data_IF_849049505298
#
_entry.id   IF_849049505298
#
_cell.length_a   1.000
_cell.length_b   1.000
_cell.length_c   1.000
_cell.angle_alpha   90.00
_cell.angle_beta   90.00
_cell.angle_gamma   90.00
#
_symmetry.space_group_name_H-M   'P 1'
#
loop_
_entity.id
_entity.type
_entity.pdbx_description
1 polymer ?
#
# COMPACT_ATOMS: atom_id res chain seq x y z
N UNK A 1 20.17 41.69 -33.62
CA UNK A 1 18.49 41.62 -33.30
C UNK A 1 17.86 39.96 -33.64
N UNK A 2 18.29 39.12 -34.56
CA UNK A 2 17.49 38.02 -34.61
C UNK A 2 18.10 37.11 -33.46
N UNK A 3 19.15 36.59 -33.47
CA UNK A 3 19.63 36.53 -32.14
C UNK A 3 19.04 36.37 -30.44
N UNK A 4 18.92 38.08 -30.77
CA UNK A 4 18.45 37.93 -28.91
C UNK A 4 16.94 37.70 -28.91
N UNK A 5 16.48 37.58 -30.16
CA UNK A 5 14.73 37.74 -30.06
C UNK A 5 14.57 35.82 -29.40
N UNK A 6 15.55 34.79 -30.74
CA UNK A 6 15.63 33.81 -30.83
C UNK A 6 15.69 33.63 -29.01
N UNK A 7 16.77 34.33 -28.54
CA UNK A 7 17.06 33.56 -27.16
C UNK A 7 16.18 34.02 -26.06
N UNK A 8 15.33 35.05 -26.43
CA UNK A 8 13.77 35.48 -25.24
C UNK A 8 13.27 34.51 -25.79
N UNK A 9 12.46 34.19 -26.95
CA UNK A 9 11.67 33.11 -27.37
C UNK A 9 12.07 31.71 -26.51
N UNK A 10 13.09 31.26 -26.42
CA UNK A 10 13.84 29.98 -26.08
C UNK A 10 13.35 30.31 -24.34
N UNK A 11 13.86 31.34 -23.99
CA UNK A 11 13.26 31.41 -22.73
C UNK A 11 11.92 31.57 -21.94
N UNK A 12 11.14 32.00 -22.89
CA UNK A 12 9.74 32.49 -22.72
C UNK A 12 9.42 30.45 -22.58
N UNK A 13 9.42 30.07 -23.51
CA UNK A 13 9.16 28.70 -23.47
C UNK A 13 9.10 27.69 -22.78
N UNK A 14 11.17 27.81 -22.08
CA UNK A 14 10.80 26.72 -21.02
C UNK A 14 10.37 27.45 -19.92
N UNK A 15 10.02 28.95 -19.90
CA UNK A 15 9.42 29.71 -18.74
C UNK A 15 8.02 28.53 -18.60
N UNK A 16 7.05 28.83 -19.72
CA UNK A 16 5.84 28.47 -20.15
C UNK A 16 6.23 26.53 -19.74
N UNK A 17 7.20 26.12 -20.20
CA UNK A 17 7.25 24.55 -19.67
C UNK A 17 7.53 24.11 -18.01
N UNK A 18 8.14 24.98 -17.82
CA UNK A 18 8.40 25.22 -16.01
C UNK A 18 6.98 25.43 -15.43
N UNK A 19 6.06 26.25 -16.20
CA UNK A 19 4.89 27.08 -15.41
C UNK A 19 3.85 25.48 -15.36
N UNK A 20 3.86 25.31 -16.77
CA UNK A 20 2.59 24.33 -17.02
C UNK A 20 3.36 22.88 -15.89
N UNK A 21 4.43 22.50 -16.11
CA UNK A 21 4.79 20.98 -15.36
C UNK A 21 4.27 21.77 -13.91
N UNK A 22 4.80 22.85 -13.53
CA UNK A 22 4.91 23.23 -11.90
C UNK A 22 2.66 22.63 -11.50
N UNK A 23 2.21 23.26 -12.32
CA UNK A 23 0.71 23.01 -11.85
C UNK A 23 0.15 21.93 -12.05
N UNK A 24 1.04 20.83 -13.38
CA UNK A 24 0.92 19.47 -13.11
C UNK A 24 1.13 19.15 -11.95
N UNK A 25 2.36 19.06 -11.23
CA UNK A 25 3.13 18.59 -10.21
C UNK A 25 1.84 19.07 -8.83
N UNK A 26 1.44 20.28 -8.73
CA UNK A 26 0.21 20.43 -7.82
C UNK A 26 -0.55 19.65 -8.19
N UNK A 27 -1.08 19.46 -9.15
CA UNK A 27 -2.77 19.01 -9.10
C UNK A 27 -2.26 17.54 -9.03
N UNK A 28 -0.93 16.64 -8.97
CA UNK A 28 -1.36 15.07 -9.65
C UNK A 28 -0.63 14.93 -7.64
N UNK A 29 0.22 15.88 -7.12
CA UNK A 29 0.98 15.61 -5.74
C UNK A 29 0.16 16.41 -4.93
N UNK A 30 -0.69 17.36 -4.99
CA UNK A 30 -0.85 18.40 -3.34
C UNK A 30 -2.50 18.22 -3.67
N UNK A 31 -3.53 18.00 -4.38
CA UNK A 31 -5.09 18.63 -4.81
C UNK A 31 -5.64 17.23 -5.60
N UNK A 32 -5.65 16.92 -6.71
CA UNK A 32 -6.69 16.26 -7.35
C UNK A 32 -6.22 14.60 -7.64
N UNK A 33 -5.21 14.77 -8.53
CA UNK A 33 -4.44 13.09 -8.85
C UNK A 33 -4.62 12.26 -7.70
N UNK A 34 -4.22 11.21 -8.17
CA UNK A 34 -4.04 10.00 -7.44
C UNK A 34 -3.06 9.55 -6.29
N UNK A 35 -2.74 10.33 -6.66
CA UNK A 35 -1.32 10.43 -5.62
C UNK A 35 -1.49 11.62 -4.52
N UNK A 36 -1.81 13.17 -4.76
CA UNK A 36 -2.64 13.32 -3.91
C UNK A 36 -3.28 13.01 -3.02
N UNK A 37 -4.42 11.83 -3.56
CA UNK A 37 -5.15 11.35 -2.30
C UNK A 37 -4.44 10.07 -1.63
N UNK A 38 -3.26 9.28 -2.41
CA UNK A 38 -2.55 8.44 -1.83
C UNK A 38 -1.88 8.90 -0.61
N UNK A 39 -1.31 10.62 -0.77
CA UNK A 39 -0.41 11.13 0.44
C UNK A 39 -1.86 11.54 1.61
N UNK A 40 -2.94 12.09 1.28
CA UNK A 40 -3.72 12.49 2.24
C UNK A 40 -4.10 11.38 3.22
N UNK A 41 -4.17 10.27 2.39
CA UNK A 41 -4.45 8.90 3.01
C UNK A 41 -3.36 8.67 4.12
N UNK A 42 -2.25 8.54 3.73
CA UNK A 42 -1.09 8.17 4.61
C UNK A 42 -0.90 9.53 5.23
N UNK A 43 -0.89 10.67 5.35
CA UNK A 43 -1.12 11.75 6.08
C UNK A 43 -1.71 11.48 7.30
N UNK A 44 -3.13 11.21 7.06
CA UNK A 44 -4.42 10.99 8.07
C UNK A 44 -3.86 9.50 8.66
N UNK A 45 -3.65 8.56 8.55
CA UNK A 45 -3.17 7.52 8.74
C UNK A 45 -1.91 7.39 10.27
N UNK A 46 -1.12 8.43 9.50
CA UNK A 46 0.04 9.15 10.53
C UNK A 46 -0.30 9.35 11.49
N UNK A 47 -1.33 10.72 11.46
CA UNK A 47 -1.88 11.55 12.06
C UNK A 47 -3.13 10.43 13.28
N UNK A 48 -3.52 9.41 13.19
CA UNK A 48 -4.42 8.46 13.78
C UNK A 48 -3.15 7.75 14.53
N UNK A 49 -2.04 7.46 14.02
CA UNK A 49 -1.29 6.42 14.85
C UNK A 49 -0.16 7.39 15.61
N UNK A 50 -0.54 8.40 15.72
CA UNK A 50 0.61 9.62 16.60
C UNK A 50 -0.56 9.43 17.81
N UNK A 51 -1.75 10.01 17.32
CA UNK A 51 -2.46 10.33 18.88
C UNK A 51 -2.77 8.89 19.82
N UNK A 52 -3.00 7.62 19.44
CA UNK A 52 -3.18 6.39 19.69
C UNK A 52 -2.10 6.31 20.93
N UNK A 53 -1.95 6.13 22.12
CA UNK A 53 -1.07 5.99 23.43
C UNK A 53 -1.74 4.91 23.75
N UNK A 54 -1.28 3.83 23.92
CA UNK A 54 -0.89 2.76 24.45
C UNK A 54 0.03 1.78 24.65
N UNK A 55 0.32 0.77 25.95
CA UNK A 55 1.68 0.18 25.94
C UNK A 55 1.93 -0.89 25.16
N UNK A 56 0.68 -0.90 23.76
CA UNK A 56 0.88 -2.49 23.08
C UNK A 56 -0.17 -2.08 22.01
N UNK A 57 -0.07 -1.63 20.59
CA UNK A 57 -0.90 -1.92 19.48
C UNK A 57 -0.88 -2.68 18.72
N UNK A 58 -1.19 -2.83 17.47
CA UNK A 58 -1.41 -3.80 16.50
C UNK A 58 -1.39 -2.89 15.27
N UNK A 59 -0.32 -2.72 14.70
CA UNK A 59 0.00 -1.87 13.12
C UNK A 59 -0.52 -2.78 11.92
N UNK A 60 -1.29 -2.72 11.07
CA UNK A 60 -1.65 -3.41 9.84
C UNK A 60 -0.80 -2.65 8.57
N UNK A 61 0.25 -3.25 8.13
CA UNK A 61 1.31 -3.00 7.33
C UNK A 61 1.19 -4.01 6.12
N UNK A 62 1.27 -3.49 4.84
CA UNK A 62 1.30 -4.01 3.86
C UNK A 62 1.27 -3.14 1.77
N UNK A 63 0.62 -3.37 0.91
CA UNK A 63 -0.02 -2.50 -0.11
C UNK A 63 -1.69 -2.82 0.07
N UNK A 64 -2.07 -2.17 -1.22
CA UNK A 64 -3.55 -2.19 -1.03
C UNK A 64 -4.28 -3.25 -0.63
N UNK A 65 -3.62 -4.58 -0.88
CA UNK A 65 -4.20 -5.47 -0.41
C UNK A 65 -4.73 -5.76 0.84
N UNK A 66 -3.53 -5.55 2.13
CA UNK A 66 -3.65 -5.04 3.83
C UNK A 66 -4.46 -4.01 3.90
N UNK A 67 -4.62 -2.94 3.04
CA UNK A 67 -5.66 -1.56 2.81
C UNK A 67 -6.91 -1.96 3.07
N UNK A 68 -7.35 -3.02 2.06
CA UNK A 68 -8.69 -3.52 1.95
C UNK A 68 -9.22 -4.55 2.50
N UNK A 69 -8.59 -5.66 3.16
CA UNK A 69 -8.64 -6.77 3.42
C UNK A 69 -8.80 -6.89 5.04
N UNK A 70 -8.18 -6.07 5.72
CA UNK A 70 -8.57 -6.06 7.60
C UNK A 70 -9.61 -4.87 7.79
N UNK A 71 -10.41 -5.43 8.63
CA UNK A 71 -10.86 -4.77 9.51
C UNK A 71 -10.48 -4.07 10.72
N UNK A 72 -9.42 -2.96 11.04
CA UNK A 72 -8.78 -3.06 12.39
C UNK A 72 -9.63 -2.53 13.30
N UNK A 73 -11.01 -1.97 13.29
CA UNK A 73 -11.76 -1.96 14.17
C UNK A 73 -12.43 -2.97 15.21
N UNK A 74 -12.69 -4.16 14.24
CA UNK A 74 -13.16 -5.29 14.72
C UNK A 74 -11.90 -6.13 14.65
N UNK A 75 -10.85 -6.28 14.93
CA UNK A 75 -9.42 -6.33 15.45
C UNK A 75 -9.38 -6.31 16.87
N UNK A 76 -9.64 -4.84 16.87
CA UNK A 76 -8.90 -3.96 17.82
C UNK A 76 -10.61 -4.06 19.29
N UNK A 77 -11.57 -4.79 18.43
CA UNK A 77 -13.13 -4.91 19.71
C UNK A 77 -12.31 -6.29 19.80
N UNK A 78 -12.25 -7.27 19.10
CA UNK A 78 -11.74 -8.64 19.56
C UNK A 78 -10.46 -8.64 20.36
N UNK A 79 -9.67 -8.04 20.28
CA UNK A 79 -8.47 -8.39 21.26
C UNK A 79 -8.09 -7.19 22.08
N UNK A 80 -8.90 -6.46 22.33
CA UNK A 80 -9.17 -5.41 23.48
C UNK A 80 -7.93 -4.56 23.28
N UNK A 81 -6.90 -4.75 22.27
CA UNK A 81 -5.35 -3.79 22.44
C UNK A 81 -5.95 -2.82 20.78
N UNK A 82 -5.52 -1.50 20.76
CA UNK A 82 -5.65 -0.71 19.86
C UNK A 82 -4.95 -1.38 18.45
N UNK A 83 -5.99 -1.49 17.14
CA UNK A 83 -5.45 -1.81 16.11
C UNK A 83 -5.69 -0.45 15.32
N UNK A 84 -4.63 -0.64 14.08
CA UNK A 84 -4.27 0.68 13.40
C UNK A 84 -4.02 0.13 12.10
N UNK A 85 -4.77 0.60 10.37
CA UNK A 85 -4.56 -0.16 9.39
C UNK A 85 -3.73 1.47 8.58
N UNK A 86 -2.12 0.70 8.90
CA UNK A 86 -1.29 1.69 8.30
C UNK A 86 -0.84 1.24 7.22
N UNK A 87 -1.53 0.50 6.14
CA UNK A 87 -1.30 -0.27 5.04
C UNK A 87 -2.02 0.50 3.64
N UNK A 88 -0.94 0.70 2.56
CA UNK A 88 -1.08 1.77 1.79
C UNK A 88 -1.13 1.46 0.69
N UNK A 89 -0.59 1.94 -0.73
CA UNK A 89 -1.15 1.52 -1.77
C UNK A 89 0.27 0.24 -2.80
N UNK A 90 -0.35 -1.07 -3.37
CA UNK A 90 1.05 -2.11 -3.64
C UNK A 90 2.14 -1.26 -4.68
N UNK A 91 1.55 -0.39 -5.78
CA UNK A 91 2.65 -0.11 -6.55
C UNK A 91 3.52 0.84 -5.34
N UNK A 92 3.07 0.99 -4.80
CA UNK A 92 4.99 2.07 -3.78
C UNK A 92 5.81 0.68 -3.65
N UNK A 93 5.71 -0.42 -3.64
CA UNK A 93 6.53 -1.13 -3.42
C UNK A 93 7.01 -1.41 -2.41
N UNK A 94 7.95 -2.29 -1.73
CA UNK A 94 8.35 -3.14 0.00
C UNK A 94 9.39 -1.77 -0.16
N UNK A 95 9.86 -1.91 -0.96
CA UNK A 95 11.61 -0.37 -0.39
C UNK A 95 10.96 0.61 0.28
N UNK A 96 9.66 1.19 -0.50
CA UNK A 96 9.18 2.40 0.21
C UNK A 96 8.16 2.19 0.85
N UNK A 97 7.11 1.41 1.20
CA UNK A 97 6.24 0.95 2.36
C UNK A 97 7.10 0.83 3.64
N UNK A 98 7.82 -0.38 3.71
CA UNK A 98 8.11 -0.38 5.26
C UNK A 98 9.24 0.67 5.75
N UNK A 99 9.51 1.60 5.27
CA UNK A 99 10.72 3.11 6.03
C UNK A 99 9.26 3.98 6.33
N UNK A 100 8.14 3.98 5.17
CA UNK A 100 7.24 4.67 5.56
C UNK A 100 6.64 4.95 6.64
N UNK A 101 6.06 3.96 7.00
CA UNK A 101 5.98 3.50 8.79
C UNK A 101 6.14 3.02 10.03
N UNK A 102 8.09 3.36 9.69
CA UNK A 102 8.93 3.26 10.62
C UNK A 102 8.65 4.13 12.12
N UNK A 103 8.58 5.55 10.97
CA UNK A 103 8.15 6.31 12.18
C UNK A 103 7.01 6.16 13.32
N UNK A 104 6.03 5.64 12.57
CA UNK A 104 5.21 4.62 13.39
C UNK A 104 4.86 4.27 14.71
N UNK A 105 6.41 3.26 14.62
CA UNK A 105 6.42 1.81 15.20
C UNK A 105 6.94 2.50 16.45
N UNK A 106 6.11 2.46 17.82
CA UNK A 106 6.68 2.36 19.13
C UNK A 106 6.77 0.59 19.70
N UNK A 107 7.59 0.81 21.22
CA UNK A 107 7.74 -0.06 21.88
C UNK A 107 7.03 -0.75 22.16
N UNK A 108 6.64 -2.04 22.30
CA UNK A 108 5.79 -2.71 22.57
C UNK A 108 4.24 -2.95 20.96
N UNK A 109 4.55 -2.32 20.60
CA UNK A 109 3.45 -2.66 19.28
C UNK A 109 3.87 -3.84 18.67
N UNK A 110 2.88 -4.34 18.02
CA UNK A 110 3.04 -5.74 17.12
C UNK A 110 2.90 -4.92 15.58
N UNK A 111 3.74 -5.22 14.65
CA UNK A 111 3.75 -5.03 13.51
C UNK A 111 3.03 -6.07 12.72
N UNK A 112 2.18 -5.84 12.14
CA UNK A 112 1.56 -7.37 11.33
C UNK A 112 1.90 -6.62 9.57
N UNK A 113 2.96 -7.60 9.24
CA UNK A 113 3.00 -6.97 7.65
C UNK A 113 2.40 -8.28 6.78
N UNK A 114 1.62 -7.71 5.67
CA UNK A 114 0.67 -8.73 4.99
C UNK A 114 1.26 -8.20 3.72
N UNK A 115 2.14 -8.82 2.94
CA UNK A 115 2.67 -8.47 1.58
C UNK A 115 1.68 -8.57 0.26
N UNK A 116 1.17 -8.17 -0.41
CA UNK A 116 1.08 -9.20 -1.74
C UNK A 116 1.73 -10.42 -2.36
N UNK A 117 1.28 -10.74 -3.38
CA UNK A 117 2.30 -11.40 -4.21
C UNK A 117 2.98 -10.87 -4.92
N UNK A 118 2.23 -9.73 -5.89
CA UNK A 118 2.99 -8.49 -7.01
C UNK A 118 3.99 -8.22 -6.12
N UNK A 119 3.97 -7.94 -4.61
CA UNK A 119 4.95 -6.55 -4.43
C UNK A 119 5.96 -7.99 -3.76
N UNK A 120 5.84 -9.15 -2.88
CA UNK A 120 6.98 -10.05 -2.48
C UNK A 120 7.24 -10.53 -4.14
N UNK A 121 6.90 -11.08 -5.04
CA UNK A 121 7.56 -11.40 -6.42
C UNK A 121 8.38 -10.04 -7.44
N UNK A 122 8.35 -9.01 -6.99
CA UNK A 122 9.10 -7.59 -7.22
C UNK A 122 10.65 -8.07 -7.30
N UNK A 123 11.65 -7.59 -8.12
CA UNK A 123 12.88 -7.38 -8.29
C UNK A 123 13.80 -6.76 -7.30
N UNK A 124 13.34 -5.84 -8.17
CA UNK A 124 14.09 -4.39 -7.05
C UNK A 124 13.66 -4.20 -5.36
N UNK A 125 11.95 -4.31 -5.79
CA UNK A 125 11.81 -3.69 -4.09
C UNK A 125 10.90 -2.64 -4.76
N UNK A 126 10.52 -2.22 -5.79
CA UNK A 126 10.05 -0.30 -6.05
C UNK A 126 9.08 -0.91 -7.08
N UNK A 127 7.17 -0.41 -6.83
CA UNK A 127 7.10 -0.33 -8.19
C UNK A 127 6.72 1.11 -9.15
N UNK A 128 5.42 1.54 -9.67
CA UNK A 128 5.26 2.27 -10.13
C UNK A 128 4.96 3.52 -9.55
N UNK A 129 5.12 3.81 -8.48
CA UNK A 129 4.73 4.61 -7.61
C UNK A 129 5.47 5.37 -6.23
N UNK A 130 7.12 4.35 -6.14
CA UNK A 130 7.96 4.30 -5.82
C UNK A 130 8.66 5.64 -5.40
N UNK A 131 8.86 6.16 -6.57
CA UNK A 131 9.86 7.85 -6.51
C UNK A 131 8.52 9.27 -6.12
N UNK A 132 7.28 8.95 -6.98
CA UNK A 132 6.28 9.74 -6.65
C UNK A 132 5.39 9.88 -5.31
N UNK A 133 5.35 8.91 -5.16
CA UNK A 133 4.74 8.73 -3.48
C UNK A 133 6.17 9.57 -2.60
N UNK A 134 7.54 8.98 -2.58
CA UNK A 134 8.24 9.29 -1.56
C UNK A 134 8.26 11.13 -1.92
N UNK A 135 8.20 11.34 -2.76
CA UNK A 135 8.34 13.12 -3.51
C UNK A 135 7.10 13.70 -2.59
N UNK A 136 5.54 13.05 -2.58
CA UNK A 136 4.86 13.73 -2.47
C UNK A 136 4.57 13.85 -0.78
N UNK A 137 5.05 12.49 -0.25
CA UNK A 137 4.99 12.72 1.51
C UNK A 137 6.51 14.01 2.07
N UNK A 138 7.33 13.88 0.91
CA UNK A 138 8.22 15.42 1.18
C UNK A 138 9.49 14.13 1.55
N UNK A 139 9.71 13.25 1.21
CA UNK A 139 10.79 12.06 1.53
C UNK A 139 11.18 11.39 0.49
N UNK A 140 11.68 12.43 -0.75
CA UNK A 140 12.03 12.16 -2.29
C UNK A 140 12.76 10.65 -2.10
N UNK A 141 13.71 10.77 -1.29
CA UNK A 141 14.97 9.04 -1.09
C UNK A 141 14.90 8.25 -0.35
N UNK A 142 13.60 8.19 0.53
CA UNK A 142 12.98 7.42 1.22
C UNK A 142 13.39 5.75 0.67
N UNK A 143 13.34 4.82 0.86
CA UNK A 143 13.88 3.48 0.75
C UNK A 143 14.68 3.53 -0.35
N UNK A 144 15.50 4.28 -0.88
CA UNK A 144 16.51 4.22 -1.63
C UNK A 144 16.27 3.82 -3.31
N UNK A 145 15.28 4.82 -3.21
CA UNK A 145 14.58 5.07 -4.86
C UNK A 145 16.09 5.33 -5.72
N UNK A 146 16.52 4.51 -7.07
CA UNK A 146 17.59 4.74 -7.91
C UNK A 146 17.20 5.99 -8.06
N UNK A 147 18.21 6.92 -8.31
CA UNK A 147 18.71 8.25 -8.98
C UNK A 147 17.65 8.40 -10.10
N UNK A 148 18.30 7.66 -10.86
CA UNK A 148 17.24 7.67 -12.33
C UNK A 148 16.26 7.31 -12.14
N UNK A 149 15.43 6.44 -11.90
CA UNK A 149 13.87 6.50 -11.49
C UNK A 149 13.37 7.42 -10.58
N UNK A 150 13.74 7.66 -9.82
CA UNK A 150 13.64 8.88 -9.13
C UNK A 150 13.24 10.72 -9.68
N UNK A 151 14.27 10.87 -10.64
CA UNK A 151 14.36 11.95 -11.59
C UNK A 151 12.98 11.60 -12.80
N UNK A 152 13.26 10.29 -13.27
CA UNK A 152 12.04 10.35 -14.19
C UNK A 152 10.43 10.32 -13.19
N UNK A 153 10.66 9.60 -12.34
CA UNK A 153 9.25 9.95 -11.63
C UNK A 153 8.91 10.91 -11.14
N UNK A 154 9.86 12.28 -10.60
CA UNK A 154 9.75 13.06 -10.57
C UNK A 154 9.04 13.87 -11.70
N UNK A 155 9.91 13.69 -13.01
CA UNK A 155 9.50 14.51 -14.09
C UNK A 155 7.74 14.33 -14.64
N UNK A 156 7.29 12.46 -14.16
CA UNK A 156 6.08 12.61 -14.52
C UNK A 156 5.19 13.09 -13.99
N UNK A 157 5.20 13.89 -12.20
CA UNK A 157 4.64 13.99 -11.48
C UNK A 157 4.15 15.80 -12.08
N UNK A 158 4.77 16.32 -13.02
CA UNK A 158 4.24 16.98 -13.89
C UNK A 158 3.80 16.91 -15.20
N UNK A 159 3.05 16.03 -15.36
CA UNK A 159 2.79 15.50 -16.88
C UNK A 159 1.03 15.25 -16.46
N UNK A 160 0.43 15.89 -16.28
CA UNK A 160 -0.94 15.63 -16.43
C UNK A 160 -1.49 14.75 -17.91
N UNK A 161 -2.22 13.56 -17.46
CA UNK A 161 -2.97 12.72 -18.85
C UNK A 161 -3.79 13.45 -19.17
N UNK A 162 -4.21 13.21 -20.07
CA UNK A 162 -5.27 13.73 -20.85
C UNK A 162 -6.41 13.21 -20.31
N UNK A 163 -6.63 12.16 -19.79
CA UNK A 163 -7.52 11.85 -19.24
C UNK A 163 -7.59 11.94 -17.95
N UNK A 164 -6.61 12.38 -16.99
CA UNK A 164 -7.03 13.26 -15.90
C UNK A 164 -7.39 14.53 -16.09
N UNK A 165 -6.99 15.30 -16.99
CA UNK A 165 -7.40 16.15 -17.28
C UNK A 165 -8.95 16.51 -17.31
N UNK A 166 -9.77 15.67 -18.59
CA UNK A 166 -10.73 15.22 -18.90
C UNK A 166 -11.58 15.36 -17.64
N UNK A 167 -11.29 13.94 -16.93
CA UNK A 167 -12.09 13.40 -15.71
C UNK A 167 -12.35 14.52 -14.75
N UNK A 168 -11.35 15.62 -14.44
CA UNK A 168 -11.03 16.24 -13.16
C UNK A 168 -12.28 17.41 -14.06
N UNK A 169 -12.09 18.23 -14.86
CA UNK A 169 -12.65 18.85 -15.24
C UNK A 169 -14.75 18.97 -15.21
N UNK A 170 -14.69 17.34 -16.02
CA UNK A 170 -15.97 16.94 -15.66
C UNK A 170 -16.38 16.77 -14.43
N UNK A 171 -15.53 16.19 -13.23
CA UNK A 171 -15.72 16.19 -11.69
C UNK A 171 -16.39 17.28 -11.21
N UNK A 172 -14.92 18.14 -11.72
CA UNK A 172 -15.34 19.52 -10.84
C UNK A 172 -16.77 20.37 -11.22
N UNK A 173 -17.34 20.18 -12.40
CA UNK A 173 -18.54 20.72 -12.95
C UNK A 173 -19.80 19.79 -12.17
N UNK A 174 -19.55 18.50 -11.71
CA UNK A 174 -20.68 18.02 -11.75
C UNK A 174 -20.92 17.74 -10.09
N UNK A 175 -19.90 17.25 -9.91
CA UNK A 175 -19.88 17.09 -8.42
C UNK A 175 -18.71 18.22 -7.40
N UNK A 176 -19.09 19.43 -7.89
CA UNK A 176 -17.73 20.47 -7.14
C UNK A 176 -16.57 20.38 -6.44
N UNK A 177 -16.33 18.74 -6.73
CA UNK A 177 -15.07 18.35 -6.32
C UNK A 177 -14.19 17.15 -6.95
N UNK A 178 -12.77 16.97 -7.14
CA UNK A 178 -12.23 15.45 -7.24
C UNK A 178 -12.46 14.67 -7.02
N UNK A 179 -12.62 13.57 -7.41
CA UNK A 179 -12.64 12.11 -6.97
C UNK A 179 -11.55 11.30 -7.50
N UNK A 180 -10.93 10.51 -6.37
CA UNK A 180 -10.13 9.58 -6.75
C UNK A 180 -10.53 8.29 -5.97
N UNK A 181 -9.10 7.22 -6.20
CA UNK A 181 -9.38 5.88 -6.05
C UNK A 181 -9.27 6.17 -4.34
N UNK A 182 -7.83 6.77 -3.95
CA UNK A 182 -7.83 6.39 -2.60
C UNK A 182 -9.18 8.03 -2.28
N UNK A 183 -10.02 8.60 -2.55
CA UNK A 183 -10.14 9.85 -1.97
C UNK A 183 -11.45 9.90 -1.18
N UNK A 184 -12.13 8.40 -0.62
CA UNK A 184 -12.84 8.04 0.12
C UNK A 184 -12.64 8.46 2.20
N UNK A 185 -13.17 8.78 2.41
CA UNK A 185 -13.23 8.29 3.90
C UNK A 185 -12.81 7.35 4.50
N UNK A 186 -11.33 7.24 5.75
CA UNK A 186 -10.97 6.11 6.31
C UNK A 186 -11.70 6.33 7.71
N UNK A 187 -11.77 5.24 8.56
CA UNK A 187 -12.16 5.19 9.60
C UNK A 187 -11.14 5.81 10.79
N UNK A 188 -11.77 5.56 11.72
CA UNK A 188 -10.83 6.14 13.30
C UNK A 188 -9.37 5.45 13.55
N UNK A 189 -9.96 3.71 12.50
CA UNK A 189 -8.28 2.83 12.90
C UNK A 189 -8.03 2.72 11.32
N UNK A 190 -8.33 3.74 10.35
CA UNK A 190 -7.44 4.07 9.63
C UNK A 190 -7.65 2.71 8.23
N UNK A 191 -9.03 2.07 8.17
CA UNK A 191 -9.68 1.26 7.25
C UNK A 191 -10.08 2.20 5.98
N UNK A 192 -10.40 1.42 4.94
CA UNK A 192 -11.38 2.37 3.98
C UNK A 192 -12.83 2.31 4.27
N UNK A 193 -13.60 3.11 4.45
CA UNK A 193 -15.23 3.35 4.35
C UNK A 193 -16.29 2.69 3.17
N UNK A 194 -15.40 2.67 2.01
CA UNK A 194 -15.96 2.60 0.23
C UNK A 194 -15.59 1.34 0.20
N UNK A 195 -16.36 0.36 -0.31
CA UNK A 195 -16.27 -1.02 -1.12
C UNK A 195 -15.79 -0.31 -2.33
N UNK A 196 -14.67 -0.54 -3.45
CA UNK A 196 -14.27 -0.62 -4.56
C UNK A 196 -14.87 -1.53 -5.34
N UNK A 197 -15.71 -0.96 -6.37
CA UNK A 197 -16.79 -2.26 -7.23
C UNK A 197 -16.39 -2.61 -8.25
N UNK A 198 -15.36 -3.48 -8.75
CA UNK A 198 -15.35 -4.29 -10.14
C UNK A 198 -16.74 -4.22 -11.25
N UNK A 199 -17.23 -2.71 -12.10
CA UNK A 199 -18.51 -3.46 -12.72
C UNK A 199 -18.53 -3.76 -14.06
N UNK A 200 -16.91 -3.85 -15.04
CA UNK A 200 -17.34 -4.43 -16.11
C UNK A 200 -16.14 -5.54 -16.89
N UNK A 201 -15.94 -6.45 -15.76
CA UNK A 201 -14.54 -6.91 -16.32
C UNK A 201 -14.98 -8.49 -15.74
N UNK A 202 -15.01 -9.41 -16.60
CA UNK A 202 -14.69 -10.62 -15.94
C UNK A 202 -13.59 -11.11 -14.76
N UNK A 203 -14.02 -12.59 -14.24
CA UNK A 203 -12.81 -12.84 -13.11
C UNK A 203 -11.87 -13.48 -13.51
N UNK A 204 -10.54 -13.79 -13.31
CA UNK A 204 -10.19 -14.73 -13.66
C UNK A 204 -8.90 -15.44 -13.03
N UNK A 205 -8.74 -16.57 -12.51
CA UNK A 205 -7.83 -16.87 -11.43
C UNK A 205 -6.46 -16.52 -11.40
N UNK A 206 -6.06 -15.55 -10.30
CA UNK A 206 -4.66 -15.25 -10.70
C UNK A 206 -3.53 -16.78 -10.82
N UNK A 207 -2.50 -16.60 -11.29
CA UNK A 207 -1.35 -17.82 -11.28
C UNK A 207 -0.02 -16.96 -10.25
N UNK A 208 0.27 -17.59 -9.39
CA UNK A 208 1.70 -17.22 -8.78
C UNK A 208 2.66 -18.56 -9.28
N UNK A 209 3.48 -17.25 -10.52
CA UNK A 209 4.67 -17.42 -11.30
C UNK A 209 5.51 -18.36 -10.37
N UNK A 210 6.16 -17.41 -9.39
CA UNK A 210 7.18 -17.44 -8.44
C UNK A 210 6.96 -17.57 -7.29
N UNK A 211 7.54 -17.64 -6.27
CA UNK A 211 7.69 -17.92 -4.87
C UNK A 211 8.70 -16.35 -4.79
N UNK A 212 8.33 -15.52 -3.25
CA UNK A 212 8.79 -14.62 -2.82
C UNK A 212 10.14 -14.47 -3.11
N UNK A 213 10.29 -12.95 -3.70
CA UNK A 213 12.04 -13.12 -4.22
C UNK A 213 12.63 -12.86 -3.45
N UNK A 214 14.17 -13.48 -3.67
CA UNK A 214 15.54 -13.04 -2.35
C UNK A 214 15.43 -11.94 -2.02
N UNK A 215 15.13 -10.63 -3.08
CA UNK A 215 15.46 -9.10 -2.76
C UNK A 215 13.94 -9.13 -1.97
N UNK A 216 12.75 -9.72 -1.71
CA UNK A 216 11.80 -9.39 -0.42
C UNK A 216 12.43 -9.62 0.70
N UNK A 217 12.51 -11.34 0.14
CA UNK A 217 12.91 -11.91 1.39
C UNK A 217 14.02 -10.59 2.44
N UNK A 218 15.27 -10.36 1.69
CA UNK A 218 16.02 -9.40 2.15
C UNK A 218 15.42 -8.50 3.17
N UNK A 219 14.85 -7.34 2.21
CA UNK A 219 13.91 -6.13 2.66
C UNK A 219 13.39 -6.69 3.72
N UNK A 220 12.45 -7.65 3.95
CA UNK A 220 12.10 -8.06 4.97
C UNK A 220 12.50 -8.63 6.28
N UNK A 221 13.79 -9.09 6.30
CA UNK A 221 14.77 -9.28 6.94
C UNK A 221 15.64 -8.20 7.68
N UNK A 222 15.65 -7.24 6.97
CA UNK A 222 16.24 -5.90 7.35
C UNK A 222 15.27 -5.18 7.94
N UNK A 223 13.58 -5.02 7.97
CA UNK A 223 12.83 -5.08 8.41
C UNK A 223 12.38 -5.04 9.52
N UNK A 224 12.51 -6.63 10.47
CA UNK A 224 12.47 -7.37 11.11
C UNK A 224 13.19 -6.70 12.23
N UNK A 225 14.75 -6.47 11.61
CA UNK A 225 15.15 -5.52 12.59
C UNK A 225 15.39 -4.23 12.86
N UNK A 226 14.71 -3.63 12.12
CA UNK A 226 13.96 -2.15 12.19
C UNK A 226 13.03 -2.14 13.56
N UNK A 227 12.22 -3.02 13.18
CA UNK A 227 11.04 -3.18 13.96
C UNK A 227 11.85 -3.39 15.29
N UNK A 228 12.29 -4.78 15.73
CA UNK A 228 12.68 -5.50 16.89
C UNK A 228 13.95 -4.17 17.70
N UNK A 229 14.54 -3.26 16.85
CA UNK A 229 15.43 -1.93 17.53
C UNK A 229 14.57 -1.62 17.94
N UNK A 230 12.87 -1.26 17.91
CA UNK A 230 11.83 0.03 18.51
C UNK A 230 11.50 -1.09 19.79
N UNK A 231 11.96 -1.67 19.89
CA UNK A 231 11.10 -3.25 20.92
C UNK A 231 9.81 -3.26 20.33
N UNK A 232 9.82 -3.22 19.16
CA UNK A 232 8.50 -3.84 18.61
C UNK A 232 8.65 -5.29 18.32
N UNK A 233 7.34 -5.82 17.44
CA UNK A 233 7.51 -7.35 17.60
C UNK A 233 6.78 -7.51 15.91
N UNK A 234 7.64 -8.00 14.98
CA UNK A 234 7.10 -8.37 13.92
C UNK A 234 6.90 -9.66 13.30
N UNK A 235 5.15 -9.67 12.76
CA UNK A 235 4.25 -10.79 12.33
C UNK A 235 4.33 -10.45 10.92
N UNK A 236 4.20 -11.96 10.40
CA UNK A 236 3.86 -12.02 8.57
C UNK A 236 2.55 -12.28 8.22
N UNK A 237 2.16 -12.14 7.70
CA UNK A 237 0.54 -12.87 6.95
C UNK A 237 0.51 -13.19 5.54
N UNK A 238 -0.11 -13.98 5.02
CA UNK A 238 -0.26 -13.90 3.60
C UNK A 238 -1.87 -13.84 3.29
N UNK A 239 -1.15 -12.87 2.27
CA UNK A 239 -2.57 -12.69 1.99
C UNK A 239 -3.64 -13.33 1.48
N UNK A 240 -4.94 -12.96 1.33
CA UNK A 240 -6.03 -13.54 0.83
C UNK A 240 -6.20 -13.44 -0.67
N UNK A 241 -6.15 -14.17 -1.36
CA UNK A 241 -6.13 -14.12 -2.84
C UNK A 241 -7.40 -14.80 -3.62
N UNK A 242 -7.82 -14.18 -4.88
CA UNK A 242 -8.46 -14.73 -5.77
C UNK A 242 -7.57 -15.41 -6.67
N UNK A 243 -7.60 -16.44 -6.61
CA UNK A 243 -6.50 -17.36 -7.33
C UNK A 243 -6.13 -19.14 -8.13
N UNK A 244 -5.39 -19.61 -9.17
CA UNK A 244 -5.83 -20.98 -8.94
C UNK A 244 -5.05 -21.61 -8.02
N UNK A 245 -6.19 -22.91 -7.93
CA UNK A 245 -4.73 -24.31 -7.09
C UNK A 245 -4.58 -25.09 -8.07
N UNK A 246 -4.07 -24.51 -9.02
CA UNK A 246 -2.74 -25.81 -9.58
C UNK A 246 -1.79 -25.95 -9.06
N UNK A 247 -0.87 -26.58 -9.39
CA UNK A 247 0.72 -27.05 -8.62
C UNK A 247 1.25 -26.34 -8.32
N UNK A 248 1.77 -25.44 -9.56
CA UNK A 248 2.22 -25.07 -9.99
C UNK A 248 2.34 -23.20 -8.39
N UNK A 249 1.22 -23.13 -9.12
CA UNK A 249 0.72 -21.85 -7.76
C UNK A 249 0.54 -22.36 -6.34
N UNK A 250 0.30 -23.03 -5.99
CA UNK A 250 0.06 -24.25 -4.52
C UNK A 250 1.22 -23.81 -4.21
N UNK A 251 2.26 -24.28 -4.95
CA UNK A 251 3.77 -24.68 -5.33
C UNK A 251 4.59 -23.45 -4.73
N UNK A 252 4.04 -22.62 -5.34
CA UNK A 252 4.70 -21.31 -5.36
C UNK A 252 4.24 -20.58 -4.33
N UNK A 253 3.24 -20.76 -3.95
CA UNK A 253 2.69 -20.09 -2.34
C UNK A 253 3.38 -20.91 -1.11
N UNK A 254 3.22 -21.98 -1.03
CA UNK A 254 3.78 -22.81 -0.36
C UNK A 254 5.29 -22.77 0.23
N UNK A 255 6.22 -22.51 -0.89
CA UNK A 255 7.47 -22.12 -0.88
C UNK A 255 7.70 -20.46 -0.40
N UNK A 256 6.91 -19.20 -0.52
CA UNK A 256 6.76 -18.37 0.01
C UNK A 256 6.16 -18.91 1.69
N UNK A 257 5.46 -19.43 2.18
CA UNK A 257 4.90 -19.46 3.47
C UNK A 257 6.56 -19.93 4.37
N UNK A 258 6.87 -20.92 3.50
CA UNK A 258 7.90 -21.32 4.46
C UNK A 258 9.51 -20.66 4.42
N UNK A 259 9.53 -19.63 3.04
CA UNK A 259 10.53 -19.20 3.55
C UNK A 259 10.27 -17.47 4.29
N UNK A 260 9.14 -17.35 4.33
CA UNK A 260 8.40 -16.26 5.12
C UNK A 260 8.33 -16.30 7.16
N UNK A 261 8.06 -17.90 7.00
CA UNK A 261 7.84 -18.18 8.20
C UNK A 261 9.60 -18.95 8.82
N UNK A 262 10.63 -18.50 8.24
CA UNK A 262 12.19 -18.55 8.77
C UNK A 262 12.44 -17.65 9.06
N UNK A 263 11.51 -16.24 8.77
CA UNK A 263 11.80 -14.41 9.16
C UNK A 263 11.37 -14.34 10.50
N UNK A 264 9.68 -14.47 10.69
CA UNK A 264 8.95 -14.27 12.16
C UNK A 264 7.67 -14.97 11.70
N UNK A 265 6.68 -15.51 12.94
CA UNK A 265 5.89 -15.80 12.90
C UNK A 265 5.00 -15.47 11.79
N UNK A 266 4.35 -16.54 11.01
CA UNK A 266 3.42 -16.10 9.84
C UNK A 266 1.93 -16.72 10.15
N UNK A 267 1.16 -15.61 9.98
CA UNK A 267 -0.49 -16.18 10.17
C UNK A 267 -1.18 -16.16 8.37
N UNK A 268 -1.67 -17.99 8.70
CA UNK A 268 -2.22 -17.86 7.18
C UNK A 268 -2.62 -19.51 7.38
N UNK A 269 -4.09 -19.41 6.97
CA UNK A 269 -4.84 -20.55 6.62
C UNK A 269 -3.80 -21.97 6.25
N UNK A 270 -2.69 -23.32 6.95
CA UNK A 270 -2.05 -23.76 6.84
C UNK A 270 -3.15 -25.42 5.56
N UNK A 271 -4.13 -25.39 5.66
CA UNK A 271 -5.05 -26.00 4.71
C UNK A 271 -5.09 -25.43 3.07
N UNK A 272 -5.66 -23.69 3.14
CA UNK A 272 -5.81 -23.24 1.59
C UNK A 272 -4.83 -22.15 1.26
N UNK A 273 -3.81 -22.09 2.03
CA UNK A 273 -2.90 -21.24 2.12
C UNK A 273 -3.43 -19.95 1.79
N UNK A 274 -4.44 -19.57 2.30
CA UNK A 274 -5.25 -18.41 1.93
C UNK A 274 -5.84 -18.40 0.44
N UNK A 275 -5.66 -19.05 -0.20
CA UNK A 275 -5.96 -19.27 -1.58
C UNK A 275 -7.68 -19.49 -1.89
N UNK A 276 -8.28 -18.38 -2.46
CA UNK A 276 -9.94 -18.56 -2.51
C UNK A 276 -10.35 -18.36 -3.97
N UNK A 277 -10.77 -19.45 -4.25
CA UNK A 277 -11.71 -19.84 -6.02
C UNK A 277 -12.68 -19.56 -5.95
N UNK A 278 -13.81 -18.91 -4.76
CA UNK A 278 -14.88 -18.17 -5.01
C UNK A 278 -14.62 -16.22 -5.05
N UNK A 279 -14.80 -15.85 -6.15
CA UNK A 279 -14.84 -14.27 -6.48
C UNK A 279 -15.81 -13.55 -5.73
N UNK A 280 -16.99 -13.86 -5.53
CA UNK A 280 -17.87 -13.39 -4.56
C UNK A 280 -17.27 -12.60 -3.44
N UNK A 281 -15.96 -12.99 -2.66
CA UNK A 281 -15.24 -12.80 -1.30
C UNK A 281 -14.72 -11.03 -1.68
N UNK A 282 -14.23 -11.12 -3.57
CA UNK A 282 -13.61 -9.54 -3.77
C UNK A 282 -14.59 -8.82 -4.27
N UNK A 283 -13.94 -7.06 -3.80
CA UNK A 283 -14.79 -6.07 -4.52
C UNK A 283 -14.00 -5.82 -5.83
N UNK A 284 -13.04 -5.50 -6.69
CA UNK A 284 -12.67 -5.30 -7.08
C UNK A 284 -11.19 -6.04 -7.79
N UNK A 285 -10.24 -5.99 -6.89
CA UNK A 285 -8.84 -6.83 -7.51
C UNK A 285 -9.21 -8.21 -6.99
N UNK A 286 -8.15 -8.97 -7.10
CA UNK A 286 -7.94 -10.80 -6.70
C UNK A 286 -7.36 -10.49 -4.91
N UNK A 287 -6.98 -9.08 -4.81
CA UNK A 287 -6.81 -8.69 -3.17
C UNK A 287 -7.67 -8.12 -2.55
N UNK A 288 -8.58 -7.38 -3.04
CA UNK A 288 -9.65 -6.28 -1.86
C UNK A 288 -10.22 -7.03 -1.54
N UNK A 289 -11.00 -7.36 -0.26
CA UNK A 289 -12.44 -8.12 0.05
C UNK A 289 -13.37 -7.29 -0.22
N UNK A 290 -14.31 -7.65 -0.34
CA UNK A 290 -15.75 -6.80 -0.16
C UNK A 290 -15.74 -7.40 1.88
N UNK A 291 -16.90 -6.43 2.53
CA UNK A 291 -17.32 -6.36 3.69
C UNK A 291 -17.22 -8.11 4.65
N UNK A 292 -18.36 -8.81 3.90
CA UNK A 292 -18.27 -9.96 4.41
C UNK A 292 -17.31 -10.75 4.21
N UNK A 293 -16.15 -10.61 2.96
CA UNK A 293 -14.90 -11.53 2.87
C UNK A 293 -13.84 -10.49 4.39
N UNK A 294 -14.08 -9.60 4.33
CA UNK A 294 -12.99 -8.66 5.16
C UNK A 294 -13.43 -9.08 6.38
N UNK A 295 -14.15 -9.42 6.89
CA UNK A 295 -14.81 -9.47 8.27
C UNK A 295 -14.20 -11.18 8.76
N UNK A 296 -14.70 -11.56 7.67
CA UNK A 296 -13.88 -13.53 8.01
C UNK A 296 -12.77 -12.89 7.99
N UNK A 297 -11.71 -12.90 6.95
CA UNK A 297 -10.06 -12.61 7.26
C UNK A 297 -9.80 -12.11 8.39
N UNK A 298 -10.53 -11.53 9.26
CA UNK A 298 -10.37 -9.96 10.31
C UNK A 298 -10.22 -11.25 11.36
N UNK A 299 -11.46 -11.71 11.45
CA UNK A 299 -11.73 -12.95 12.65
C UNK A 299 -10.75 -14.00 12.33
N UNK A 300 -10.11 -14.57 11.02
CA UNK A 300 -9.42 -15.56 11.28
C UNK A 300 -7.77 -15.22 11.59
N UNK A 301 -7.76 -14.00 11.33
CA UNK A 301 -5.95 -13.15 11.65
C UNK A 301 -6.29 -13.25 13.25
N UNK A 302 -7.23 -12.79 14.19
CA UNK A 302 -7.45 -12.17 15.29
C UNK A 302 -7.21 -13.83 15.99
N UNK A 303 -7.95 -14.63 15.93
CA UNK A 303 -7.62 -16.24 16.18
C UNK A 303 -6.05 -16.97 16.33
N UNK A 304 -5.94 -16.58 14.74
CA UNK A 304 -4.35 -16.60 14.36
C UNK A 304 -3.00 -16.07 15.45
N UNK A 305 -3.47 -14.80 15.65
CA UNK A 305 -2.49 -13.88 16.43
C UNK A 305 -3.10 -14.20 18.21
N UNK A 306 -4.32 -14.61 18.51
CA UNK A 306 -4.17 -14.86 19.78
C UNK A 306 -3.50 -16.76 19.94
N UNK A 307 -3.41 -17.26 19.37
CA UNK A 307 -2.30 -18.57 19.22
C UNK A 307 -0.53 -18.28 19.17
N UNK A 308 -0.31 -16.89 19.18
CA UNK A 308 1.07 -16.69 19.18
C UNK A 308 1.66 -16.37 20.66
N UNK A 309 0.71 -16.14 21.58
CA UNK A 309 0.60 -15.70 22.69
C UNK A 309 1.97 -14.08 22.94
N UNK A 310 1.41 -13.11 21.68
CA UNK A 310 2.41 -11.95 21.91
C UNK A 310 1.30 -10.88 22.92
N UNK A 311 0.34 -11.01 22.32
CA UNK A 311 -0.83 -9.69 23.43
C UNK A 311 -0.54 -9.89 24.92
N UNK A 312 -0.47 -8.51 25.42
CA UNK A 312 -0.18 -8.82 26.73
C UNK A 312 -1.58 -8.66 27.16
N UNK A 313 -2.20 -8.97 28.51
CA UNK A 313 -3.18 -8.84 29.05
C UNK A 313 -2.82 -7.81 29.85
#
# INVERSE_FOLDING_TARGET
>A
MAALKKFLQLNSWLAIAVLAWGVGYLYNARYGGELSWLRIMYEQKKAIASEVQAPQRILIVGGSGAHYTVDAGLMQQQLGIPALNMATDGPVGLNVILPSVADSIKKGDIVVLIPEYLILNDKDGFGDRSGQFSVAIGKPGLGGVPAKQLAQDIMLLGVPTLRAVTKSSVELVEKGRFTGYYSDPITANGDPTVMKQRLKSAWWQLKIQEPVSPQALRRIRQFKKEVEAKGATLVLGLSWIYASTDTKTIGNISKTAEKLSEIAPLLYDKQTLNVKTDSSLFADTHYHLNPPGRRTRTTELVEQLKTLNIIRN
#
